data_IF_523733754077
#
_entry.id   IF_523733754077
#
_cell.length_a   1.000
_cell.length_b   1.000
_cell.length_c   1.000
_cell.angle_alpha   90.00
_cell.angle_beta   90.00
_cell.angle_gamma   90.00
#
_symmetry.space_group_name_H-M   'P 1'
#
loop_
_entity.id
_entity.type
_entity.pdbx_description
1 polymer ?
#
# COMPACT_ATOMS: atom_id res chain seq x y z
N UNK A 1 7.10 -19.97 -16.78
CA UNK A 1 7.53 -18.57 -17.09
C UNK A 1 8.93 -18.82 -17.14
N UNK A 2 9.73 -18.25 -17.86
CA UNK A 2 11.12 -17.84 -18.21
C UNK A 2 11.34 -16.41 -17.80
N UNK A 3 12.32 -15.74 -17.11
CA UNK A 3 12.55 -14.37 -16.93
C UNK A 3 14.38 -14.26 -17.44
N UNK A 4 14.89 -14.39 -18.60
CA UNK A 4 15.76 -14.16 -19.13
C UNK A 4 16.68 -12.67 -18.54
N UNK A 5 18.02 -12.87 -19.01
CA UNK A 5 19.07 -12.20 -17.90
C UNK A 5 18.40 -10.44 -18.33
N UNK A 6 18.25 -9.72 -17.67
CA UNK A 6 18.23 -8.66 -18.08
C UNK A 6 19.12 -7.21 -18.54
N UNK A 7 18.76 -7.02 -19.48
CA UNK A 7 19.46 -5.78 -20.62
C UNK A 7 19.40 -4.39 -19.80
N UNK A 8 20.02 -3.41 -19.88
CA UNK A 8 20.56 -2.30 -20.01
C UNK A 8 20.61 -1.34 -21.11
N UNK A 9 19.83 -0.61 -21.40
CA UNK A 9 19.75 0.86 -22.44
C UNK A 9 19.66 1.87 -22.16
N UNK A 10 20.93 2.72 -22.53
CA UNK A 10 20.90 3.87 -21.66
C UNK A 10 21.01 4.92 -23.00
N UNK A 11 20.00 6.32 -22.95
CA UNK A 11 20.16 7.48 -23.93
C UNK A 11 20.26 8.53 -23.17
N UNK A 12 20.65 9.55 -23.88
CA UNK A 12 20.67 10.75 -23.19
C UNK A 12 20.04 11.50 -22.22
N UNK A 13 18.38 10.62 -22.31
CA UNK A 13 17.07 10.72 -21.09
C UNK A 13 16.87 9.62 -20.08
N UNK A 14 16.75 8.63 -20.80
CA UNK A 14 16.24 7.66 -19.99
C UNK A 14 17.15 6.51 -19.98
N UNK A 15 17.28 5.28 -18.89
CA UNK A 15 17.75 4.37 -18.68
C UNK A 15 16.63 3.04 -18.87
N UNK A 16 16.81 2.10 -19.66
CA UNK A 16 15.59 1.13 -19.79
C UNK A 16 16.46 0.11 -19.07
N UNK A 17 15.90 -0.75 -18.21
CA UNK A 17 16.34 -1.98 -17.88
C UNK A 17 15.39 -3.07 -17.78
N UNK A 18 15.63 -3.81 -18.84
CA UNK A 18 14.46 -5.04 -19.80
C UNK A 18 14.83 -6.05 -19.83
N UNK A 19 14.03 -7.17 -19.29
CA UNK A 19 13.88 -8.35 -19.04
C UNK A 19 13.09 -8.98 -20.65
N UNK A 20 13.10 -10.15 -21.23
CA UNK A 20 12.86 -10.64 -22.00
C UNK A 20 12.26 -11.92 -21.31
N UNK A 21 10.42 -12.17 -21.44
CA UNK A 21 9.57 -12.81 -20.93
C UNK A 21 9.24 -13.95 -21.07
N UNK A 22 9.43 -15.54 -21.91
CA UNK A 22 8.82 -15.98 -21.77
C UNK A 22 6.92 -16.50 -21.20
N UNK A 23 5.88 -16.45 -21.25
CA UNK A 23 4.80 -16.16 -20.54
C UNK A 23 3.89 -16.54 -21.06
N UNK A 24 2.75 -17.31 -20.75
CA UNK A 24 2.00 -17.88 -21.35
C UNK A 24 2.15 -17.94 -23.13
N UNK A 25 2.68 -19.09 -23.35
CA UNK A 25 3.28 -19.51 -24.71
C UNK A 25 3.59 -18.24 -25.64
N UNK A 26 3.80 -16.72 -24.97
CA UNK A 26 4.36 -15.68 -25.93
C UNK A 26 5.07 -15.21 -25.32
N UNK A 27 6.35 -14.37 -26.14
CA UNK A 27 7.38 -13.47 -25.92
C UNK A 27 6.84 -11.91 -25.64
N UNK A 28 7.49 -11.68 -24.77
CA UNK A 28 7.13 -10.19 -23.72
C UNK A 28 8.03 -9.83 -23.18
N UNK A 29 8.43 -8.23 -23.49
CA UNK A 29 9.29 -7.74 -23.08
C UNK A 29 9.03 -6.93 -21.74
N UNK A 30 9.38 -7.32 -20.46
CA UNK A 30 9.12 -6.27 -19.10
C UNK A 30 9.68 -4.90 -19.45
N UNK A 31 9.53 -3.93 -19.14
CA UNK A 31 10.50 -2.59 -19.08
C UNK A 31 10.34 -2.03 -17.81
N UNK A 32 11.30 -1.69 -17.10
CA UNK A 32 11.73 -0.35 -15.99
C UNK A 32 12.77 0.90 -16.58
N UNK A 33 11.95 1.72 -16.84
CA UNK A 33 12.36 3.57 -17.23
C UNK A 33 12.65 4.12 -15.66
N UNK A 34 13.97 4.75 -15.83
CA UNK A 34 14.51 5.97 -15.11
C UNK A 34 15.07 6.96 -16.11
N UNK A 35 15.23 8.11 -15.06
CA UNK A 35 15.60 9.08 -15.92
C UNK A 35 17.66 8.52 -15.69
N UNK A 36 18.13 8.93 -17.02
CA UNK A 36 19.76 8.47 -17.27
C UNK A 36 20.25 8.77 -16.11
N UNK A 37 20.03 9.84 -14.96
CA UNK A 37 20.97 10.70 -14.38
C UNK A 37 21.34 9.88 -13.20
N UNK A 38 20.27 8.81 -13.11
CA UNK A 38 20.48 7.80 -11.99
C UNK A 38 20.75 6.37 -12.53
N UNK A 39 21.32 6.16 -13.68
CA UNK A 39 21.72 4.80 -14.22
C UNK A 39 22.58 4.35 -13.24
N UNK A 40 23.63 5.13 -12.40
CA UNK A 40 24.40 4.70 -11.74
C UNK A 40 23.94 3.75 -10.21
N UNK A 41 22.29 3.92 -9.99
CA UNK A 41 21.91 3.36 -9.21
C UNK A 41 21.31 1.59 -9.55
N UNK A 42 21.43 1.48 -10.97
CA UNK A 42 20.63 0.48 -11.50
C UNK A 42 21.35 -0.64 -11.27
N UNK A 43 20.40 -1.85 -10.36
CA UNK A 43 20.93 -3.06 -10.36
C UNK A 43 21.39 -4.16 -11.54
N UNK A 44 21.82 -4.81 -11.47
CA UNK A 44 22.42 -6.12 -12.87
C UNK A 44 21.54 -7.06 -11.94
N UNK A 45 20.99 -7.40 -11.31
CA UNK A 45 20.03 -8.18 -10.63
C UNK A 45 18.95 -8.28 -11.44
N UNK A 46 18.11 -9.87 -11.02
CA UNK A 46 17.11 -9.78 -11.76
C UNK A 46 16.20 -9.57 -10.61
N UNK A 47 16.16 -9.65 -9.66
CA UNK A 47 15.46 -9.26 -8.54
C UNK A 47 14.19 -8.01 -8.54
N UNK A 48 13.76 -7.33 -8.87
CA UNK A 48 13.07 -6.52 -9.90
C UNK A 48 11.89 -7.48 -10.44
N UNK A 49 12.24 -8.52 -11.40
CA UNK A 49 11.34 -8.70 -12.53
C UNK A 49 10.84 -10.08 -11.55
N UNK A 50 11.73 -10.81 -11.11
CA UNK A 50 11.11 -12.11 -9.88
C UNK A 50 10.38 -11.56 -9.18
N UNK A 51 10.06 -10.58 -8.27
CA UNK A 51 9.27 -9.57 -7.17
C UNK A 51 8.12 -9.38 -8.31
N UNK A 52 8.08 -8.29 -9.43
CA UNK A 52 6.93 -7.93 -10.01
C UNK A 52 6.09 -9.20 -10.62
N UNK A 53 6.60 -10.24 -11.16
CA UNK A 53 6.19 -11.41 -11.54
C UNK A 53 5.67 -12.90 -10.97
N UNK A 54 5.70 -12.69 -9.80
CA UNK A 54 5.32 -13.47 -8.64
C UNK A 54 4.24 -13.78 -9.00
N UNK A 55 3.30 -12.67 -8.49
CA UNK A 55 1.73 -12.61 -8.69
C UNK A 55 1.27 -13.31 -9.84
N UNK A 56 1.73 -13.01 -11.06
CA UNK A 56 1.26 -13.49 -12.25
C UNK A 56 1.65 -15.05 -12.61
N UNK A 57 2.84 -15.13 -11.96
CA UNK A 57 3.49 -16.55 -12.02
C UNK A 57 1.85 -17.41 -11.38
N UNK A 58 1.94 -17.08 -10.15
CA UNK A 58 1.00 -17.87 -9.39
C UNK A 58 -0.20 -18.12 -9.71
N UNK A 59 -0.81 -17.10 -9.99
CA UNK A 59 -2.02 -16.69 -10.59
C UNK A 59 -2.66 -17.61 -12.03
N UNK A 60 -1.51 -17.68 -12.89
CA UNK A 60 -1.75 -18.57 -14.08
C UNK A 60 -0.66 -20.00 -13.95
N UNK A 61 -0.42 -19.99 -12.34
CA UNK A 61 -0.01 -21.27 -12.35
C UNK A 61 1.25 -21.98 -13.35
N UNK A 62 2.35 -20.79 -13.66
CA UNK A 62 3.34 -21.45 -14.04
C UNK A 62 4.72 -21.02 -13.25
N UNK A 63 5.58 -22.42 -13.40
CA UNK A 63 6.72 -22.29 -12.70
C UNK A 63 7.94 -20.83 -13.11
N UNK A 64 8.69 -20.91 -12.28
CA UNK A 64 9.78 -19.54 -12.83
C UNK A 64 11.02 -19.93 -12.78
N UNK A 65 11.30 -20.18 -14.27
CA UNK A 65 13.03 -20.28 -14.51
C UNK A 65 13.82 -18.84 -14.46
N UNK A 66 14.59 -18.13 -13.19
CA UNK A 66 15.48 -17.15 -13.61
C UNK A 66 16.92 -17.55 -14.38
N UNK A 67 16.87 -16.64 -15.64
CA UNK A 67 18.25 -16.80 -16.29
C UNK A 67 18.95 -15.90 -15.71
N UNK A 68 18.68 -14.94 -15.49
CA UNK A 68 19.56 -13.66 -14.83
C UNK A 68 19.51 -14.08 -13.40
N UNK A 69 21.07 -12.98 -12.48
CA UNK A 69 21.78 -13.47 -11.57
C UNK A 69 20.17 -13.01 -10.29
N UNK A 70 20.40 -13.38 -9.49
CA UNK A 70 19.17 -13.11 -8.24
C UNK A 70 19.85 -13.50 -6.95
N UNK A 71 19.62 -12.40 -5.82
CA UNK A 71 19.71 -13.05 -4.41
C UNK A 71 19.58 -14.04 -4.14
N UNK A 72 20.40 -14.30 -3.02
CA UNK A 72 20.02 -15.65 -2.59
C UNK A 72 18.98 -15.25 -1.77
N UNK A 73 19.05 -15.02 -0.96
CA UNK A 73 17.83 -14.36 0.55
C UNK A 73 16.56 -14.00 -0.18
N UNK A 74 16.39 -13.35 -1.26
CA UNK A 74 15.10 -12.65 -2.10
C UNK A 74 14.63 -14.58 -2.84
N UNK A 75 15.52 -15.24 -3.44
CA UNK A 75 14.94 -16.59 -3.94
C UNK A 75 14.65 -17.36 -2.95
N UNK A 76 15.20 -17.63 -1.65
CA UNK A 76 14.84 -18.50 -0.71
C UNK A 76 13.11 -17.97 -0.15
N UNK A 77 12.94 -16.59 -0.11
CA UNK A 77 11.85 -16.34 0.49
C UNK A 77 10.77 -16.02 -0.42
N UNK A 78 10.82 -16.01 -1.84
CA UNK A 78 9.82 -16.30 -2.70
C UNK A 78 9.89 -17.73 -2.96
N UNK A 79 10.54 -18.59 -2.74
CA UNK A 79 10.27 -19.75 -2.89
C UNK A 79 9.45 -20.57 -1.72
N UNK A 80 9.00 -19.95 -0.87
CA UNK A 80 8.48 -20.46 0.55
C UNK A 80 7.66 -19.24 1.04
N UNK A 81 8.27 -18.77 2.01
CA UNK A 81 6.98 -18.07 3.00
C UNK A 81 6.54 -16.65 2.04
N UNK A 82 7.01 -16.38 1.32
CA UNK A 82 6.09 -14.87 0.79
C UNK A 82 5.26 -15.98 -0.40
N UNK A 83 5.13 -16.68 -1.11
CA UNK A 83 4.08 -17.36 -1.70
C UNK A 83 3.11 -17.91 -0.36
N UNK A 84 3.52 -18.47 0.79
CA UNK A 84 2.61 -18.78 1.69
C UNK A 84 1.56 -18.00 2.33
N UNK A 85 2.19 -16.47 2.51
CA UNK A 85 1.55 -15.09 2.84
C UNK A 85 0.55 -15.15 1.49
N UNK A 86 1.27 -14.96 0.20
CA UNK A 86 0.50 -14.52 -1.07
C UNK A 86 -0.92 -16.08 -0.94
N UNK A 87 -0.67 -16.97 -0.79
CA UNK A 87 -2.07 -17.53 -1.28
C UNK A 87 -2.92 -17.93 -0.10
N UNK A 88 -2.55 -17.65 1.53
CA UNK A 88 -3.60 -17.22 2.22
C UNK A 88 -4.04 -16.04 2.06
N UNK A 89 -3.57 -14.83 1.30
CA UNK A 89 -4.58 -14.01 1.62
C UNK A 89 -5.56 -13.73 0.57
N UNK A 90 -5.36 -14.50 -1.04
CA UNK A 90 -5.10 -14.40 -2.33
C UNK A 90 -6.12 -16.02 -2.64
N UNK A 91 -7.61 -16.34 -2.16
CA UNK A 91 -7.68 -17.22 -2.43
C UNK A 91 -7.92 -17.86 -4.07
N UNK A 92 -7.20 -18.70 -4.47
CA UNK A 92 -6.83 -19.86 -5.55
C UNK A 92 -5.81 -18.98 -6.42
N UNK A 93 -4.65 -18.25 -5.61
CA UNK A 93 -3.40 -18.68 -5.83
C UNK A 93 -2.65 -19.96 -5.45
N UNK A 94 -1.80 -19.85 -6.66
CA UNK A 94 -1.47 -21.56 -6.45
C UNK A 94 0.23 -21.09 -6.38
N UNK A 95 0.83 -22.07 -5.48
CA UNK A 95 2.75 -21.90 -5.38
C UNK A 95 2.81 -22.58 -6.69
N UNK A 96 4.42 -22.19 -7.28
CA UNK A 96 4.91 -22.40 -8.46
C UNK A 96 6.34 -22.57 -7.89
N UNK A 97 6.99 -23.84 -8.53
CA UNK A 97 8.54 -23.74 -8.78
C UNK A 97 8.92 -22.65 -8.94
N UNK A 98 10.02 -21.71 -8.09
CA UNK A 98 11.18 -21.05 -8.66
C UNK A 98 12.91 -21.51 -8.91
N UNK A 99 12.99 -21.48 -9.83
CA UNK A 99 14.52 -21.71 -10.09
C UNK A 99 15.51 -20.59 -11.03
N UNK A 100 16.74 -21.05 -10.37
CA UNK A 100 17.44 -19.60 -10.78
C UNK A 100 19.07 -20.18 -11.46
N UNK A 101 19.53 -19.56 -12.27
CA UNK A 101 20.62 -20.01 -13.24
C UNK A 101 21.90 -20.10 -12.11
N UNK A 102 21.75 -18.60 -11.74
CA UNK A 102 22.85 -17.92 -11.00
C UNK A 102 22.31 -17.13 -9.49
N UNK A 103 23.04 -17.61 -8.62
CA UNK A 103 22.64 -16.73 -7.24
C UNK A 103 23.35 -16.29 -6.94
N UNK A 104 23.87 -15.04 -6.47
CA UNK A 104 24.54 -14.42 -5.79
C UNK A 104 24.40 -13.97 -4.31
N UNK A 105 24.84 -14.74 -3.14
CA UNK A 105 25.39 -14.55 -1.88
C UNK A 105 25.88 -13.72 -1.46
N UNK A 106 25.25 -12.98 -0.46
CA UNK A 106 26.42 -11.37 0.06
C UNK A 106 25.66 -11.25 1.81
N UNK A 107 26.64 -10.54 1.99
CA UNK A 107 26.31 -10.09 3.68
C UNK A 107 25.14 -8.38 3.79
N UNK A 108 24.43 -8.41 4.63
CA UNK A 108 23.86 -7.21 4.34
C UNK A 108 24.84 -6.03 4.29
N UNK A 109 24.69 -4.98 3.54
CA UNK A 109 25.15 -3.33 3.37
C UNK A 109 24.64 -2.37 4.24
N UNK A 110 25.40 -1.77 5.23
CA UNK A 110 24.66 -0.46 5.62
C UNK A 110 24.62 0.02 4.51
N UNK A 111 23.24 0.76 4.13
CA UNK A 111 22.88 1.84 2.97
C UNK A 111 23.29 3.30 3.91
N UNK A 112 23.68 3.56 2.75
CA UNK A 112 23.46 5.38 3.09
C UNK A 112 22.44 5.55 2.27
N UNK A 113 21.60 5.41 1.16
CA UNK A 113 20.56 6.10 0.70
C UNK A 113 19.16 5.27 0.90
N UNK A 114 18.35 5.57 1.52
CA UNK A 114 16.85 5.91 2.03
C UNK A 114 16.16 6.39 0.71
N UNK A 115 15.32 5.65 0.60
CA UNK A 115 14.40 5.62 -0.65
C UNK A 115 12.67 5.78 -0.49
N UNK A 116 11.83 6.46 -0.50
CA UNK A 116 10.88 6.38 -0.46
C UNK A 116 9.68 6.97 -1.32
N UNK A 117 8.86 6.20 -1.41
CA UNK A 117 7.82 6.88 -2.81
C UNK A 117 7.00 8.02 -2.27
N UNK A 118 6.46 8.24 -3.06
CA UNK A 118 5.60 10.08 -2.70
C UNK A 118 4.08 9.64 -3.74
N UNK A 119 3.36 10.36 -3.61
CA UNK A 119 2.28 10.19 -4.31
C UNK A 119 1.38 11.74 -4.38
N UNK A 120 1.91 12.27 -2.69
CA UNK A 120 1.09 13.40 -2.26
C UNK A 120 -0.28 13.04 -1.51
N UNK A 121 -0.18 12.02 -1.08
CA UNK A 121 -1.60 11.34 0.07
C UNK A 121 -0.96 11.35 1.50
N UNK A 122 -2.36 11.13 2.32
CA UNK A 122 -1.71 11.40 3.83
C UNK A 122 -0.72 10.46 4.30
N UNK A 123 -0.41 9.38 4.02
CA UNK A 123 0.35 8.18 4.53
C UNK A 123 2.12 8.70 3.47
N UNK A 124 1.83 9.08 2.52
CA UNK A 124 3.18 9.85 1.72
C UNK A 124 3.78 11.18 2.62
N UNK A 125 2.51 11.94 3.38
CA UNK A 125 3.05 13.40 3.96
C UNK A 125 3.27 12.52 5.82
N UNK A 126 2.78 11.78 5.66
CA UNK A 126 3.29 11.39 7.59
C UNK A 126 4.71 10.56 7.32
N UNK A 127 5.34 9.92 5.86
CA UNK A 127 6.48 9.50 6.06
C UNK A 127 7.29 10.44 5.75
N UNK A 128 6.88 11.60 5.19
CA UNK A 128 7.71 12.97 4.60
C UNK A 128 8.12 13.56 5.89
N UNK A 129 7.03 13.56 6.74
CA UNK A 129 7.37 14.42 8.34
C UNK A 129 8.28 13.60 9.44
N UNK A 130 8.22 12.25 9.23
CA UNK A 130 8.34 11.25 10.56
C UNK A 130 10.24 11.47 9.86
N UNK A 131 10.32 11.21 8.51
CA UNK A 131 11.87 10.28 7.69
C UNK A 131 12.37 11.66 7.21
N UNK A 132 11.62 12.71 6.76
CA UNK A 132 12.72 13.97 6.18
C UNK A 132 12.71 15.29 7.01
N UNK A 133 11.37 15.72 7.19
CA UNK A 133 11.29 16.72 8.03
C UNK A 133 11.98 16.70 9.51
N UNK A 134 10.94 16.06 10.10
CA UNK A 134 11.13 15.69 11.63
C UNK A 134 12.25 14.15 12.16
N UNK A 135 12.99 13.86 11.09
CA UNK A 135 13.69 12.23 11.55
C UNK A 135 13.99 12.05 12.85
N UNK A 136 12.84 11.36 13.56
CA UNK A 136 13.00 10.53 15.01
C UNK A 136 14.24 9.67 15.21
N UNK A 137 14.65 9.32 14.32
CA UNK A 137 15.98 8.55 13.92
C UNK A 137 17.23 8.24 13.30
N UNK A 138 17.83 8.23 13.11
CA UNK A 138 19.25 8.54 11.98
C UNK A 138 19.02 8.05 11.06
N UNK A 139 17.73 7.59 10.22
CA UNK A 139 17.15 7.22 9.11
C UNK A 139 16.59 8.61 8.52
N UNK A 140 17.04 9.05 7.22
CA UNK A 140 16.42 9.94 6.81
C UNK A 140 16.43 10.43 5.46
N UNK A 141 15.31 10.10 4.85
CA UNK A 141 14.85 10.12 3.40
C UNK A 141 16.06 10.93 2.62
N UNK A 142 16.66 10.41 1.76
CA UNK A 142 17.60 11.03 0.88
C UNK A 142 17.37 10.95 -0.55
N UNK A 143 16.07 10.03 -1.05
CA UNK A 143 15.41 10.37 -2.73
C UNK A 143 13.98 10.17 -2.52
N UNK A 144 13.36 10.72 -3.13
CA UNK A 144 11.50 10.12 -3.68
C UNK A 144 11.94 9.39 -4.88
N UNK A 145 10.96 8.92 -4.93
CA UNK A 145 9.97 7.60 -5.86
C UNK A 145 8.66 8.26 -6.16
N UNK A 146 8.67 8.22 -7.57
CA UNK A 146 7.61 8.61 -8.01
C UNK A 146 7.30 7.92 -9.42
N UNK A 147 6.60 6.39 -8.40
CA UNK A 147 6.46 5.18 -9.26
C UNK A 147 5.28 5.19 -10.46
N UNK A 148 5.54 5.43 -11.64
CA UNK A 148 4.42 4.95 -12.30
C UNK A 148 3.97 3.40 -13.32
N UNK A 149 4.00 2.74 -12.57
CA UNK A 149 4.09 1.24 -13.27
C UNK A 149 2.81 0.72 -13.63
N UNK A 150 1.48 2.18 -13.72
CA UNK A 150 0.08 1.77 -14.04
C UNK A 150 -0.50 2.80 -15.12
N UNK A 151 0.83 3.67 -15.67
CA UNK A 151 -0.31 5.00 -16.29
C UNK A 151 -0.93 5.39 -15.38
N UNK A 152 -1.10 5.25 -13.94
CA UNK A 152 -1.80 5.94 -13.34
C UNK A 152 -1.92 7.94 -13.21
N UNK A 153 -0.01 8.44 -13.33
CA UNK A 153 -0.06 9.31 -13.48
C UNK A 153 0.07 10.41 -14.64
N UNK A 154 -0.38 9.22 -15.83
CA UNK A 154 -0.42 9.59 -17.10
C UNK A 154 -1.98 10.55 -17.64
N UNK A 155 -3.17 9.76 -16.49
CA UNK A 155 -4.42 10.09 -16.23
C UNK A 155 -4.53 11.36 -14.82
N UNK A 156 -3.21 11.70 -14.85
CA UNK A 156 -3.32 12.66 -13.57
C UNK A 156 -2.03 13.34 -13.59
N UNK A 157 -1.55 14.50 -14.42
CA UNK A 157 -0.31 14.79 -14.83
C UNK A 157 0.38 15.31 -14.19
N UNK A 158 -0.77 16.47 -13.04
CA UNK A 158 -0.81 17.45 -12.05
C UNK A 158 0.06 16.51 -10.84
N UNK A 159 -0.12 15.47 -10.40
CA UNK A 159 -0.11 15.17 -9.37
C UNK A 159 1.90 15.23 -9.62
N UNK A 160 2.14 14.45 -10.71
CA UNK A 160 3.51 14.88 -11.01
C UNK A 160 4.11 16.47 -10.58
N UNK A 161 3.66 17.54 -11.21
CA UNK A 161 3.90 18.87 -10.66
C UNK A 161 3.52 18.94 -9.54
N UNK A 162 2.75 18.43 -9.06
CA UNK A 162 2.86 18.87 -7.49
C UNK A 162 3.71 18.57 -6.62
N UNK A 163 4.15 17.11 -6.93
CA UNK A 163 5.25 16.06 -5.56
C UNK A 163 6.51 17.40 -6.54
N UNK A 164 6.82 17.68 -7.95
CA UNK A 164 7.70 18.21 -7.77
C UNK A 164 7.95 19.89 -7.52
N UNK A 165 6.87 20.59 -7.14
CA UNK A 165 6.57 21.85 -6.31
C UNK A 165 7.29 21.13 -5.02
N UNK A 166 6.62 20.21 -4.70
CA UNK A 166 6.49 19.38 -3.03
C UNK A 166 8.21 19.83 -3.02
N UNK A 167 8.98 19.02 -3.87
CA UNK A 167 10.45 18.60 -3.21
C UNK A 167 11.24 19.08 -3.78
N UNK A 168 11.16 20.67 -4.64
CA UNK A 168 11.82 21.16 -5.03
C UNK A 168 11.93 22.83 -4.24
N UNK A 169 11.14 22.85 -2.97
CA UNK A 169 11.49 23.39 -2.00
C UNK A 169 12.57 22.95 -1.45
N UNK A 170 12.85 21.83 -1.42
CA UNK A 170 13.72 21.03 -0.31
C UNK A 170 15.05 20.69 -0.69
N UNK A 171 14.84 21.02 -2.12
CA UNK A 171 15.76 20.35 -2.87
C UNK A 171 16.29 18.76 -2.80
N UNK A 172 15.51 18.33 -2.39
CA UNK A 172 15.87 16.84 -2.74
C UNK A 172 15.29 16.16 -3.94
N UNK A 173 16.17 14.79 -4.16
CA UNK A 173 15.90 14.53 -5.74
C UNK A 173 14.98 13.29 -5.87
N UNK A 174 13.52 13.61 -6.82
CA UNK A 174 13.06 12.78 -7.40
C UNK A 174 13.21 11.93 -8.41
N UNK A 175 13.23 10.67 -7.96
CA UNK A 175 13.61 9.68 -9.11
C UNK A 175 12.16 9.38 -9.48
N UNK A 176 12.14 10.02 -11.09
CA UNK A 176 10.46 9.18 -11.56
C UNK A 176 10.98 8.13 -12.23
N UNK A 177 10.05 7.07 -12.32
CA UNK A 177 9.96 5.97 -12.84
C UNK A 177 8.86 5.37 -13.37
N UNK A 178 8.89 4.10 -14.79
CA UNK A 178 7.94 4.00 -15.04
C UNK A 178 8.03 2.67 -16.22
N UNK A 179 6.78 1.63 -15.86
CA UNK A 179 6.62 0.72 -16.55
C UNK A 179 6.04 -0.23 -16.95
N UNK A 180 6.09 -0.97 -17.31
CA UNK A 180 4.87 -1.06 -19.05
C UNK A 180 4.21 -2.95 -17.55
N UNK A 181 4.21 -3.10 -16.49
CA UNK A 181 4.33 -4.09 -15.98
C UNK A 181 3.04 -4.38 -16.09
N UNK A 182 1.73 -3.12 -15.74
CA UNK A 182 0.21 -3.80 -16.10
C UNK A 182 -0.59 -4.21 -17.03
N UNK A 183 0.49 -3.66 -18.02
CA UNK A 183 -0.34 -4.24 -19.77
C UNK A 183 0.57 -5.61 -19.68
N UNK A 184 1.49 -6.01 -19.37
CA UNK A 184 2.50 -6.99 -19.64
C UNK A 184 1.85 -8.21 -18.49
N UNK A 185 1.85 -7.82 -17.49
CA UNK A 185 1.00 -8.88 -16.33
C UNK A 185 -0.48 -9.11 -16.30
N UNK A 186 -1.19 -8.28 -17.30
CA UNK A 186 -2.82 -8.56 -17.40
C UNK A 186 -3.58 -9.03 -16.05
N UNK A 187 -3.84 -8.39 -15.22
CA UNK A 187 -3.89 -8.68 -13.88
C UNK A 187 -5.87 -9.18 -13.95
N UNK A 188 -6.52 -8.02 -14.66
CA UNK A 188 -7.85 -8.68 -14.96
C UNK A 188 -8.08 -10.37 -15.56
N UNK A 189 -6.57 -10.25 -16.33
CA UNK A 189 -7.44 -12.00 -16.72
C UNK A 189 -5.99 -12.76 -15.82
N UNK A 190 -5.26 -13.10 -14.91
CA UNK A 190 -4.49 -13.83 -13.99
C UNK A 190 -5.64 -13.91 -12.96
N UNK A 191 -6.40 -13.30 -12.45
CA UNK A 191 -6.82 -12.97 -11.62
C UNK A 191 -8.76 -12.63 -11.98
N UNK A 192 -8.95 -12.78 -13.05
CA UNK A 192 -10.62 -13.25 -13.51
C UNK A 192 -11.08 -14.40 -12.41
N UNK A 193 -10.96 -13.89 -11.55
CA UNK A 193 -12.06 -14.97 -10.60
C UNK A 193 -13.29 -13.84 -10.10
N UNK A 194 -13.96 -13.65 -11.21
CA UNK A 194 -15.36 -12.63 -10.81
C UNK A 194 -16.18 -14.06 -10.03
N UNK A 195 -15.36 -15.35 -9.91
CA UNK A 195 -16.00 -16.65 -9.06
C UNK A 195 -16.49 -15.83 -8.18
N UNK A 196 -17.27 -16.45 -7.00
CA UNK A 196 -17.45 -16.31 -5.54
C UNK A 196 -18.18 -14.95 -4.99
N UNK A 197 -17.02 -13.92 -5.54
CA UNK A 197 -16.71 -12.51 -4.91
C UNK A 197 -17.30 -11.15 -5.81
N UNK A 198 -17.43 -11.61 -7.12
CA UNK A 198 -17.28 -10.39 -7.93
C UNK A 198 -16.27 -9.72 -7.93
N UNK A 199 -15.55 -9.83 -7.96
CA UNK A 199 -14.60 -8.92 -7.79
C UNK A 199 -13.13 -8.93 -8.32
N UNK A 200 -13.26 -8.03 -9.10
CA UNK A 200 -11.47 -7.91 -10.10
C UNK A 200 -10.09 -7.61 -8.77
N UNK A 201 -8.94 -8.15 -9.14
CA UNK A 201 -8.41 -7.69 -8.06
C UNK A 201 -7.85 -6.32 -8.69
N UNK A 202 -7.73 -5.12 -7.99
CA UNK A 202 -6.75 -3.63 -8.51
C UNK A 202 -5.60 -3.88 -8.28
N UNK A 203 -4.75 -3.01 -8.77
CA UNK A 203 -3.27 -2.45 -8.05
C UNK A 203 -3.15 -2.02 -6.93
N UNK A 204 -4.33 -1.26 -6.65
CA UNK A 204 -4.35 -0.82 -5.11
C UNK A 204 -3.55 -2.29 -4.11
N UNK A 205 -4.08 -3.81 -4.85
CA UNK A 205 -3.81 -4.48 -3.65
C UNK A 205 -2.39 -4.83 -3.79
N UNK A 206 -1.29 -4.82 -4.92
CA UNK A 206 -0.46 -5.14 -5.35
C UNK A 206 0.46 -4.15 -5.60
N UNK A 207 0.39 -2.67 -5.09
CA UNK A 207 1.26 -1.66 -4.68
C UNK A 207 2.74 -2.32 -3.53
N UNK A 208 2.54 -2.96 -2.56
CA UNK A 208 3.59 -3.31 -1.99
C UNK A 208 4.75 -4.11 -2.43
N UNK A 209 4.58 -4.98 -3.75
CA UNK A 209 5.34 -5.60 -4.32
C UNK A 209 5.84 -4.73 -5.63
N UNK A 210 5.02 -4.28 -5.92
CA UNK A 210 5.40 -3.43 -7.18
C UNK A 210 6.33 -2.31 -6.57
N UNK A 211 6.45 -1.60 -5.80
CA UNK A 211 6.93 -0.31 -5.16
C UNK A 211 8.31 -1.23 -4.67
N UNK A 212 8.47 -2.39 -3.74
CA UNK A 212 9.59 -2.86 -3.75
C UNK A 212 10.27 -3.44 -4.79
N UNK A 213 9.84 -3.62 -6.06
CA UNK A 213 10.54 -4.00 -7.43
C UNK A 213 11.18 -2.47 -7.90
N UNK A 214 10.54 -1.48 -7.46
CA UNK A 214 11.27 -0.30 -7.98
C UNK A 214 12.84 -0.40 -6.93
N UNK A 215 12.34 -0.05 -5.63
CA UNK A 215 13.25 -0.35 -4.71
C UNK A 215 14.91 -1.28 -4.98
N UNK A 216 14.17 -2.83 -5.43
CA UNK A 216 15.24 -3.67 -5.94
C UNK A 216 15.88 -3.47 -7.10
N UNK A 217 14.62 -2.85 -8.33
CA UNK A 217 16.14 -1.95 -9.28
C UNK A 217 16.84 -0.82 -9.31
N UNK A 218 16.55 -0.17 -7.96
CA UNK A 218 17.64 0.63 -7.39
C UNK A 218 18.47 0.41 -6.87
N UNK A 219 19.07 -1.17 -6.71
CA UNK A 219 19.79 -1.84 -5.45
C UNK A 219 21.31 -1.74 -6.10
N UNK A 220 21.68 -1.61 -7.40
CA UNK A 220 22.84 -0.96 -7.82
C UNK A 220 24.24 -0.15 -6.81
N UNK A 221 23.17 0.50 -5.66
CA UNK A 221 23.37 1.07 -4.57
C UNK A 221 22.65 0.69 -3.63
N UNK A 222 23.68 0.15 -2.27
CA UNK A 222 22.64 0.14 -1.05
C UNK A 222 21.36 0.61 -0.81
N UNK A 223 20.42 0.63 -0.55
CA UNK A 223 19.59 1.25 -0.26
C UNK A 223 18.70 0.63 1.04
N UNK A 224 17.89 2.16 1.82
CA UNK A 224 16.78 1.16 2.28
C UNK A 224 15.69 2.25 1.87
N UNK A 225 14.53 1.12 1.80
CA UNK A 225 13.43 1.49 0.97
C UNK A 225 12.03 1.52 2.10
N UNK A 226 11.54 3.18 2.37
CA UNK A 226 10.32 3.06 3.16
C UNK A 226 9.41 3.08 2.75
N UNK A 227 8.36 2.11 2.89
CA UNK A 227 7.27 2.42 2.27
C UNK A 227 5.90 2.92 3.51
N UNK A 228 5.68 3.61 2.67
CA UNK A 228 4.45 4.98 3.68
C UNK A 228 3.10 3.34 3.64
N UNK A 229 2.86 2.90 5.13
CA UNK A 229 2.07 1.67 5.39
C UNK A 229 0.59 2.81 5.16
N UNK A 230 -0.75 1.95 4.18
CA UNK A 230 -2.10 2.84 4.37
C UNK A 230 -2.94 1.71 5.56
N UNK A 231 -1.71 0.69 6.10
CA UNK A 231 -2.49 0.29 7.40
C UNK A 231 -2.06 1.01 8.26
N UNK A 232 -3.24 1.59 9.27
CA UNK A 232 -2.96 2.12 10.82
C UNK A 232 -2.59 1.36 11.94
N UNK A 233 -2.74 2.02 12.88
CA UNK A 233 -2.66 1.37 14.39
C UNK A 233 -3.58 0.39 14.84
N UNK A 234 -3.55 -0.44 13.96
CA UNK A 234 -4.87 -1.97 13.82
C UNK A 234 -4.42 -2.41 15.75
N UNK A 235 -3.78 -2.01 16.60
CA UNK A 235 -3.01 -2.34 17.46
C UNK A 235 -3.08 -1.32 18.57
N UNK A 236 -3.01 -0.35 18.50
CA UNK A 236 -3.52 0.55 20.16
C UNK A 236 -4.41 0.15 20.40
N UNK A 237 -4.10 -0.53 21.48
CA UNK A 237 -5.34 -0.17 22.53
C UNK A 237 -6.58 -0.91 22.37
N UNK A 238 -6.63 -1.65 21.20
CA UNK A 238 -7.60 -2.85 20.57
C UNK A 238 -7.21 -4.16 21.57
N UNK A 239 -8.62 -4.87 22.33
CA UNK A 239 -8.51 -6.24 23.05
C UNK A 239 -9.01 -6.96 21.70
N UNK A 240 -7.99 -8.07 21.61
CA UNK A 240 -8.23 -9.23 20.82
C UNK A 240 -9.00 -10.48 21.90
N UNK A 241 -10.03 -10.40 20.97
CA UNK A 241 -10.51 -11.96 21.76
C UNK A 241 -10.29 -13.08 20.65
N UNK A 242 -9.05 -13.75 21.08
CA UNK A 242 -8.75 -15.13 20.38
C UNK A 242 -9.58 -16.57 20.47
N UNK A 243 -10.19 -16.85 19.82
CA UNK A 243 -10.65 -18.41 20.26
C UNK A 243 -10.15 -19.09 19.92
N UNK A 244 -9.61 -20.45 20.68
CA UNK A 244 -8.80 -22.05 20.47
C UNK A 244 -9.43 -22.53 19.78
N UNK A 245 -8.73 -23.27 19.28
CA UNK A 245 -9.60 -25.14 18.54
C UNK A 245 -10.62 -25.62 19.21
N UNK A 246 -10.82 -25.39 20.28
CA UNK A 246 -11.93 -25.77 21.38
C UNK A 246 -13.45 -25.17 21.67
N UNK A 247 -12.95 -23.65 21.05
CA UNK A 247 -14.00 -22.94 21.19
C UNK A 247 -13.76 -21.63 22.60
N UNK A 248 -12.68 -21.98 23.20
CA UNK A 248 -11.89 -21.28 24.66
C UNK A 248 -12.28 -19.88 24.32
N UNK A 249 -12.74 -19.04 24.34
CA UNK A 249 -11.96 -17.71 24.01
C UNK A 249 -10.80 -16.73 24.97
N UNK A 250 -9.98 -16.32 24.18
CA UNK A 250 -8.83 -15.58 25.04
C UNK A 250 -8.33 -14.31 24.81
N UNK A 251 -9.03 -13.23 25.20
CA UNK A 251 -8.88 -11.84 25.30
C UNK A 251 -7.13 -11.30 25.53
N UNK A 252 -6.54 -11.00 24.25
CA UNK A 252 -5.34 -10.68 24.34
C UNK A 252 -5.11 -9.22 23.70
N UNK A 253 -5.13 -8.38 25.23
CA UNK A 253 -4.79 -6.97 25.02
C UNK A 253 -3.50 -6.57 24.58
N UNK A 254 -3.08 -6.12 23.70
CA UNK A 254 -1.91 -5.40 23.20
C UNK A 254 -1.31 -6.81 21.71
N UNK A 255 -1.93 -6.61 20.32
CA UNK A 255 -0.89 -6.95 19.40
C UNK A 255 -0.43 -6.42 18.75
N UNK A 256 0.94 -6.51 18.31
CA UNK A 256 1.93 -5.73 18.18
C UNK A 256 2.52 -6.96 16.55
N UNK A 257 2.10 -5.96 15.45
CA UNK A 257 2.23 -6.70 14.03
C UNK A 257 3.59 -7.44 13.94
N UNK A 258 4.20 -7.00 14.51
CA UNK A 258 5.89 -7.75 14.74
C UNK A 258 5.80 -8.88 15.55
N UNK A 259 4.44 -9.56 16.00
CA UNK A 259 4.40 -10.69 16.68
C UNK A 259 3.54 -11.30 16.21
N UNK A 260 2.77 -10.79 14.85
CA UNK A 260 1.66 -11.98 14.30
C UNK A 260 2.79 -12.95 13.10
N UNK A 261 2.59 -13.95 13.84
CA UNK A 261 2.81 -15.43 13.19
C UNK A 261 2.39 -15.53 11.90
N UNK A 262 2.74 -16.09 10.85
CA UNK A 262 1.74 -16.58 10.19
C UNK A 262 0.70 -17.52 10.38
N UNK A 263 1.12 -18.36 11.49
CA UNK A 263 0.04 -19.46 11.40
C UNK A 263 -0.78 -18.97 12.66
N UNK A 264 -0.87 -17.82 13.42
CA UNK A 264 -1.91 -17.67 13.97
C UNK A 264 -2.61 -16.36 13.50
N UNK A 265 -1.94 -16.08 11.78
CA UNK A 265 -3.10 -14.85 11.93
C UNK A 265 -4.08 -15.66 10.27
N UNK A 266 -3.22 -16.71 9.74
CA UNK A 266 -4.04 -18.29 8.90
C UNK A 266 -5.42 -18.62 10.25
N UNK A 267 -5.00 -19.44 11.08
CA UNK A 267 -5.81 -19.65 12.47
C UNK A 267 -6.95 -18.62 13.00
N UNK A 268 -6.77 -17.01 12.54
CA UNK A 268 -7.16 -16.63 13.06
C UNK A 268 -8.57 -16.17 11.71
N UNK A 269 -8.12 -16.06 11.07
CA UNK A 269 -9.12 -15.60 9.35
C UNK A 269 -9.60 -17.38 9.46
N UNK A 270 -9.34 -17.88 9.72
CA UNK A 270 -10.03 -19.15 9.43
C UNK A 270 -11.42 -19.20 10.90
N UNK A 271 -10.64 -19.22 12.04
CA UNK A 271 -12.05 -19.12 13.21
C UNK A 271 -13.01 -17.96 12.90
N UNK A 272 -12.43 -16.67 12.24
CA UNK A 272 -13.71 -15.46 12.35
C UNK A 272 -14.29 -15.93 10.96
N UNK A 273 -14.25 -16.88 10.06
CA UNK A 273 -14.85 -17.08 8.57
C UNK A 273 -15.92 -18.11 9.24
N UNK A 274 -15.17 -18.93 9.85
CA UNK A 274 -16.25 -20.10 10.74
C UNK A 274 -17.54 -20.20 12.26
N UNK A 275 -17.05 -18.59 12.44
CA UNK A 275 -17.54 -18.25 14.11
C UNK A 275 -18.91 -17.67 13.47
N UNK A 276 -19.19 -16.90 12.46
CA UNK A 276 -20.57 -16.06 12.54
C UNK A 276 -20.43 -15.03 13.27
N UNK A 277 -20.17 -15.30 14.51
CA UNK A 277 -20.34 -14.43 15.86
C UNK A 277 -19.43 -13.06 15.61
N UNK A 278 -18.68 -13.08 15.19
CA UNK A 278 -17.53 -11.46 14.94
C UNK A 278 -18.19 -10.49 13.84
N UNK A 279 -19.50 -10.91 13.20
CA UNK A 279 -20.14 -9.26 12.72
C UNK A 279 -19.79 -8.01 13.49
N UNK A 280 -19.55 -8.00 14.85
CA UNK A 280 -19.55 -7.01 15.82
C UNK A 280 -18.61 -6.32 16.14
N UNK A 281 -17.72 -7.13 16.40
CA UNK A 281 -16.12 -7.42 17.49
C UNK A 281 -15.33 -5.95 16.56
N UNK A 282 -14.51 -6.33 17.55
CA UNK A 282 -13.34 -4.62 17.37
C UNK A 282 -12.43 -5.37 16.17
N UNK A 283 -12.42 -4.88 15.10
CA UNK A 283 -11.50 -5.11 14.17
C UNK A 283 -9.78 -5.85 13.77
N UNK A 284 -9.46 -6.37 13.88
CA UNK A 284 -8.21 -6.61 13.80
C UNK A 284 -7.44 -6.61 12.62
N UNK A 285 -8.29 -6.93 11.26
CA UNK A 285 -7.75 -7.09 9.53
C UNK A 285 -8.47 -5.93 9.14
N UNK A 286 -7.50 -5.02 8.51
CA UNK A 286 -8.21 -4.13 7.70
C UNK A 286 -9.15 -5.17 6.20
N UNK A 287 -10.44 -4.59 6.13
CA UNK A 287 -11.05 -5.29 5.45
C UNK A 287 -10.72 -4.10 4.53
N UNK A 288 -10.93 -5.18 3.50
CA UNK A 288 -11.11 -4.46 1.82
C UNK A 288 -12.11 -3.74 1.33
N UNK A 289 -11.51 -2.17 0.67
CA UNK A 289 -12.06 -1.09 0.70
C UNK A 289 -13.98 -1.55 -0.19
N UNK A 290 -13.75 -3.30 -0.90
CA UNK A 290 -14.82 -3.35 -1.90
C UNK A 290 -15.33 -4.78 -1.35
N UNK A 291 -16.19 -4.57 -0.03
CA UNK A 291 -16.82 -5.64 0.63
C UNK A 291 -16.33 -6.77 0.14
N UNK A 292 -15.07 -7.44 0.04
CA UNK A 292 -14.16 -8.34 0.01
C UNK A 292 -14.35 -9.11 1.19
N UNK A 293 -13.92 -10.27 1.61
CA UNK A 293 -13.47 -10.90 3.07
C UNK A 293 -12.45 -10.32 3.18
N UNK A 294 -12.83 -10.36 4.81
CA UNK A 294 -11.52 -9.33 5.98
C UNK A 294 -10.63 -10.15 5.32
N UNK A 295 -9.08 -9.75 5.39
CA UNK A 295 -7.85 -10.06 4.90
C UNK A 295 -7.21 -10.59 3.77
N UNK A 296 -8.11 -10.79 2.95
CA UNK A 296 -7.63 -10.48 1.39
C UNK A 296 -6.54 -9.22 0.69
N UNK A 297 -5.96 -8.71 1.33
CA UNK A 297 -5.57 -7.73 0.42
C UNK A 297 -4.12 -7.92 1.34
N UNK A 298 -3.28 -7.46 0.23
CA UNK A 298 -1.77 -7.66 0.76
C UNK A 298 -1.12 -6.24 1.10
N UNK A 299 -1.94 -5.51 1.13
CA UNK A 299 -1.89 -4.26 1.88
C UNK A 299 -1.85 -4.42 3.25
N UNK A 300 -2.83 -5.26 3.74
CA UNK A 300 -2.99 -5.69 5.01
C UNK A 300 -1.81 -6.47 5.58
N UNK A 301 -0.69 -6.93 5.07
CA UNK A 301 0.26 -7.86 5.38
C UNK A 301 1.76 -7.08 4.57
N UNK A 302 1.39 -6.18 4.25
CA UNK A 302 2.89 -5.24 4.06
C UNK A 302 4.26 -5.22 4.76
N UNK A 303 3.52 -4.86 6.03
CA UNK A 303 4.18 -4.57 7.24
C UNK A 303 5.29 -6.02 7.44
N UNK A 304 4.25 -7.41 7.53
CA UNK A 304 4.92 -8.62 7.05
C UNK A 304 5.87 -9.20 6.29
N UNK A 305 4.77 -8.58 5.03
CA UNK A 305 5.83 -9.16 3.45
C UNK A 305 7.28 -8.19 3.52
N UNK A 306 7.03 -7.32 3.72
CA UNK A 306 8.19 -6.21 3.34
C UNK A 306 9.44 -7.13 3.38
N UNK A 307 9.84 -6.90 4.57
CA UNK A 307 10.83 -7.57 5.31
C UNK A 307 11.61 -8.40 4.58
N UNK A 308 10.46 -9.73 4.33
CA UNK A 308 10.60 -10.73 3.17
C UNK A 308 11.48 -10.11 1.95
N UNK A 309 11.05 -9.57 1.42
CA UNK A 309 11.71 -9.24 0.02
C UNK A 309 13.09 -8.55 0.47
N UNK A 310 13.19 -8.38 1.62
CA UNK A 310 14.97 -7.48 1.76
C UNK A 310 16.08 -8.43 1.29
N UNK A 311 17.09 -7.96 0.57
CA UNK A 311 18.23 -8.52 0.11
C UNK A 311 19.79 -7.65 0.88
N UNK A 312 20.60 -8.34 0.94
CA UNK A 312 21.78 -7.51 1.29
C UNK A 312 21.89 -6.62 0.66
N UNK A 313 21.52 -5.74 -0.27
CA UNK A 313 21.55 -4.65 -1.39
C UNK A 313 20.28 -3.47 -0.93
N UNK A 314 19.07 -4.26 -1.03
CA UNK A 314 18.33 -3.66 -0.35
C UNK A 314 17.16 -3.80 1.09
N UNK A 315 16.80 -2.96 1.77
CA UNK A 315 16.48 -3.28 2.65
C UNK A 315 14.68 -2.76 2.81
N UNK A 316 13.93 -3.35 2.79
CA UNK A 316 12.54 -3.48 2.61
C UNK A 316 11.56 -3.53 3.95
N UNK A 317 11.30 -1.83 4.15
CA UNK A 317 10.73 -1.61 5.56
C UNK A 317 8.74 -0.80 5.22
N UNK A 318 8.19 -1.32 6.23
CA UNK A 318 6.73 -0.70 6.00
C UNK A 318 7.23 0.16 7.16
N UNK A 319 6.32 1.88 7.06
CA UNK A 319 6.48 3.25 8.43
C UNK A 319 5.41 3.35 8.67
N UNK A 320 5.12 4.28 9.42
CA UNK A 320 3.64 4.99 9.61
C UNK A 320 3.16 3.73 10.24
N UNK A 321 2.92 2.90 10.18
CA UNK A 321 2.42 1.86 10.90
C UNK A 321 0.91 1.61 11.95
N UNK A 322 2.04 2.45 13.05
CA UNK A 322 1.55 2.84 14.52
C UNK A 322 0.50 4.25 14.46
N UNK A 323 -0.13 4.81 13.34
CA UNK A 323 -0.69 5.55 13.18
C UNK A 323 -2.20 5.45 12.82
N UNK A 324 -3.16 5.21 13.20
CA UNK A 324 -4.63 5.08 12.64
C UNK A 324 -4.72 6.13 11.83
N UNK A 325 -5.71 5.97 10.65
CA UNK A 325 -6.07 6.73 9.55
C UNK A 325 -6.36 8.21 10.30
N UNK A 326 -7.08 8.17 11.64
CA UNK A 326 -7.75 9.69 11.94
C UNK A 326 -6.35 10.08 12.32
N UNK A 327 -5.51 9.50 13.00
CA UNK A 327 -4.24 9.99 13.65
C UNK A 327 -3.51 10.60 12.79
N UNK A 328 -3.14 9.90 11.25
CA UNK A 328 -2.35 10.25 10.44
C UNK A 328 -2.85 11.77 9.70
N UNK A 329 -3.97 11.58 9.66
CA UNK A 329 -5.01 12.96 9.29
C UNK A 329 -4.89 14.36 10.17
N UNK A 330 -4.63 13.91 11.20
CA UNK A 330 -4.08 15.06 12.22
C UNK A 330 -2.84 15.58 12.19
N UNK A 331 -2.32 14.80 12.28
CA UNK A 331 -0.61 15.30 11.64
C UNK A 331 -0.30 15.77 10.42
N UNK A 332 -1.27 15.10 9.50
CA UNK A 332 -1.31 15.94 7.90
C UNK A 332 -1.38 17.22 7.68
N UNK A 333 -2.58 17.18 8.90
CA UNK A 333 -3.62 18.96 9.10
C UNK A 333 -2.72 20.08 10.07
N UNK A 334 -1.46 19.60 10.44
CA UNK A 334 -0.70 20.66 10.89
C UNK A 334 0.40 20.79 10.11
N UNK A 335 0.49 19.66 9.05
CA UNK A 335 2.02 20.22 7.93
C UNK A 335 1.10 21.17 6.78
N UNK A 336 1.91 22.39 6.89
CA UNK A 336 1.69 23.83 6.04
C UNK A 336 2.06 23.02 4.38
N UNK A 337 2.94 22.19 4.47
CA UNK A 337 2.96 21.74 2.85
C UNK A 337 1.86 20.63 2.54
N UNK A 338 1.38 20.12 3.32
CA UNK A 338 -0.03 19.30 2.98
C UNK A 338 -0.96 20.23 2.42
N UNK A 339 -1.14 21.39 3.36
CA UNK A 339 -2.26 22.44 3.43
C UNK A 339 -2.07 22.99 1.37
N UNK A 340 -1.34 22.82 0.95
CA UNK A 340 -0.96 22.91 -0.57
C UNK A 340 -0.70 21.87 -1.80
N UNK A 341 -0.70 20.46 -1.00
CA UNK A 341 0.34 19.70 -1.80
C UNK A 341 -0.59 18.54 -1.83
N UNK A 342 -1.38 18.40 -0.49
CA UNK A 342 -2.35 17.42 -0.45
C UNK A 342 -3.30 16.49 -1.48
N UNK A 343 -2.81 15.63 -2.24
CA UNK A 343 -3.42 14.80 -2.99
C UNK A 343 -4.20 13.55 -2.72
N UNK A 344 -5.04 13.08 -2.47
CA UNK A 344 -6.11 11.95 -1.53
C UNK A 344 -6.79 11.50 -2.83
N UNK A 345 -7.52 12.38 -4.04
CA UNK A 345 -8.55 12.02 -4.68
C UNK A 345 -8.42 11.03 -5.79
N UNK A 346 -9.16 9.83 -5.70
CA UNK A 346 -9.02 8.61 -6.60
C UNK A 346 -9.57 9.15 -8.46
N UNK A 347 -10.06 10.34 -8.33
CA UNK A 347 -10.88 10.89 -9.59
C UNK A 347 -9.80 11.91 -10.30
N UNK A 348 -9.66 12.01 -11.33
CA UNK A 348 -9.09 13.22 -11.91
C UNK A 348 -9.63 13.96 -11.62
N UNK A 349 -8.18 14.89 -11.75
CA UNK A 349 -8.44 16.37 -10.66
C UNK A 349 -9.44 17.18 -12.06
N UNK A 350 -9.96 17.90 -11.10
CA UNK A 350 -10.93 19.01 -12.37
C UNK A 350 -9.59 20.07 -12.34
N UNK A 351 -10.06 20.69 -13.60
CA UNK A 351 -9.87 22.50 -13.68
C UNK A 351 -9.60 23.52 -12.49
N UNK A 352 -10.10 23.43 -11.72
CA UNK A 352 -10.63 23.93 -10.26
C UNK A 352 -9.57 23.02 -9.35
N UNK A 353 -10.13 22.24 -9.03
CA UNK A 353 -9.94 21.88 -7.48
C UNK A 353 -8.83 20.27 -7.76
N UNK A 354 -7.61 20.06 -7.01
CA UNK A 354 -6.78 18.61 -6.80
C UNK A 354 -7.69 17.79 -6.13
N UNK A 355 -8.45 18.19 -5.27
CA UNK A 355 -9.74 16.46 -4.92
C UNK A 355 -10.92 17.01 -4.92
N UNK A 356 -11.74 16.18 -5.17
CA UNK A 356 -13.19 16.34 -5.66
C UNK A 356 -13.90 16.31 -4.51
N UNK A 357 -13.69 16.10 -3.31
CA UNK A 357 -14.24 16.79 -2.37
C UNK A 357 -15.82 15.90 -1.86
N UNK A 358 -16.03 14.56 -3.03
CA UNK A 358 -17.01 14.00 -2.90
C UNK A 358 -16.57 12.16 -3.09
N UNK A 359 -15.08 11.74 -3.69
CA UNK A 359 -15.01 10.40 -3.54
C UNK A 359 -14.61 9.98 -1.88
N UNK A 360 -14.77 8.57 -1.46
CA UNK A 360 -14.29 8.14 -0.21
C UNK A 360 -13.20 8.49 0.11
N UNK A 361 -11.87 8.80 -0.44
CA UNK A 361 -11.00 9.55 0.47
C UNK A 361 -10.78 10.88 0.66
N UNK A 362 -11.28 11.83 -0.54
CA UNK A 362 -11.93 12.69 0.02
C UNK A 362 -13.19 12.98 1.07
N UNK A 363 -14.19 12.06 1.40
CA UNK A 363 -14.97 12.51 2.25
C UNK A 363 -14.35 12.42 3.75
N UNK A 364 -13.58 11.22 3.19
CA UNK A 364 -13.34 10.78 5.03
C UNK A 364 -12.41 11.48 5.67
N UNK A 365 -11.50 12.11 4.68
CA UNK A 365 -10.26 13.18 4.89
C UNK A 365 -11.28 14.55 5.48
N UNK A 366 -12.38 14.88 4.29
CA UNK A 366 -13.13 16.32 4.72
C UNK A 366 -13.45 16.35 6.08
N UNK A 367 -14.39 14.95 6.33
CA UNK A 367 -14.62 14.91 7.72
C UNK A 367 -14.11 15.51 8.92
N UNK A 368 -12.64 14.39 8.44
CA UNK A 368 -12.15 14.31 10.17
C UNK A 368 -10.91 15.78 9.87
N UNK A 369 -10.86 16.36 8.84
CA UNK A 369 -10.32 18.30 9.32
C UNK A 369 -11.30 18.78 9.59
N UNK A 370 -12.64 18.87 9.02
CA UNK A 370 -14.02 19.19 9.84
C UNK A 370 -13.97 19.39 11.85
N UNK A 371 -13.78 18.17 11.96
CA UNK A 371 -14.12 17.37 13.38
C UNK A 371 -12.97 18.55 14.19
N UNK A 372 -11.51 18.21 13.57
CA UNK A 372 -10.61 18.98 14.23
C UNK A 372 -10.31 20.05 14.33
N UNK A 373 -11.44 21.05 13.29
CA UNK A 373 -11.01 22.56 12.71
C UNK A 373 -10.16 23.20 12.16
N UNK A 374 -9.64 22.11 11.05
CA UNK A 374 -8.59 22.20 10.01
C UNK A 374 -8.66 22.68 8.84
N UNK A 375 -10.06 22.27 8.51
CA UNK A 375 -10.72 22.19 7.14
C UNK A 375 -10.53 23.77 6.55
N UNK A 376 -10.65 25.09 7.36
CA UNK A 376 -9.92 26.22 6.32
C UNK A 376 -8.27 26.37 6.34
N UNK A 377 -7.41 25.58 6.64
CA UNK A 377 -6.15 25.54 6.63
C UNK A 377 -5.81 24.88 5.01
N UNK A 378 -6.21 24.48 4.29
CA UNK A 378 -5.84 23.93 2.87
C UNK A 378 -6.14 25.07 2.17
N UNK A 379 -5.56 25.34 1.07
CA UNK A 379 -6.07 26.69 0.12
C UNK A 379 -7.21 26.63 -0.82
N UNK A 380 -7.76 27.16 -0.87
CA UNK A 380 -9.30 27.32 -1.61
C UNK A 380 -9.54 26.67 -3.18
N UNK A 381 -8.43 26.02 -3.77
CA UNK A 381 -8.56 24.98 -4.57
C UNK A 381 -8.05 23.65 -4.42
N UNK A 382 -7.52 23.33 -2.97
CA UNK A 382 -7.32 22.04 -2.41
C UNK A 382 -8.49 21.15 -2.29
N UNK A 383 -9.85 21.57 -2.31
CA UNK A 383 -10.58 20.89 -1.81
C UNK A 383 -11.98 21.17 -2.77
N UNK A 384 -12.54 20.63 -3.32
CA UNK A 384 -13.94 20.91 -3.88
C UNK A 384 -15.12 20.78 -2.60
N UNK A 385 -15.41 22.07 -1.81
CA UNK A 385 -15.55 22.09 -0.31
C UNK A 385 -17.55 22.17 -0.60
N UNK A 386 -17.48 23.01 -1.91
CA UNK A 386 -19.12 22.99 -2.46
C UNK A 386 -19.73 21.78 -2.24
N UNK A 387 -19.01 20.70 -3.56
CA UNK A 387 -19.63 19.49 -3.36
C UNK A 387 -19.49 18.43 -1.90
N UNK A 388 -18.30 18.40 -1.31
CA UNK A 388 -18.53 18.25 -0.20
C UNK A 388 -19.57 18.59 0.69
N UNK A 389 -19.88 20.19 1.03
CA UNK A 389 -20.68 20.41 1.41
C UNK A 389 -22.54 19.81 1.31
N UNK A 390 -22.48 19.83 0.18
CA UNK A 390 -23.89 19.12 -0.28
C UNK A 390 -23.94 17.99 -0.08
N UNK A 391 -23.04 16.62 0.31
CA UNK A 391 -22.82 15.23 0.32
C UNK A 391 -23.04 14.81 1.99
N UNK A 392 -22.25 15.83 2.57
CA UNK A 392 -21.57 15.78 4.13
C UNK A 392 -22.63 14.93 4.99
N UNK A 393 -24.24 15.66 4.96
CA UNK A 393 -24.85 14.82 5.94
C UNK A 393 -25.00 13.49 5.85
N UNK A 394 -25.61 12.84 4.14
CA UNK A 394 -25.17 11.37 3.72
C UNK A 394 -24.43 11.17 4.09
N UNK A 395 -22.99 11.23 3.50
CA UNK A 395 -21.92 10.54 4.01
C UNK A 395 -22.05 10.26 5.66
N UNK A 396 -21.98 11.19 6.60
CA UNK A 396 -22.10 10.93 7.84
C UNK A 396 -23.05 10.08 8.23
N UNK A 397 -24.31 9.83 7.67
CA UNK A 397 -24.97 9.17 7.60
C UNK A 397 -24.96 7.66 7.56
N UNK A 398 -23.91 7.52 6.84
CA UNK A 398 -23.77 6.10 6.08
C UNK A 398 -22.72 5.74 6.59
N UNK A 399 -21.94 6.19 7.26
CA UNK A 399 -20.17 6.01 7.81
C UNK A 399 -20.17 4.70 8.39
N UNK A 400 -21.09 4.92 9.28
CA UNK A 400 -21.30 3.61 10.31
C UNK A 400 -21.52 2.34 9.78
N UNK A 401 -22.23 2.02 8.32
CA UNK A 401 -22.34 0.81 7.76
C UNK A 401 -21.32 0.94 7.01
N UNK A 402 -20.66 2.01 6.78
CA UNK A 402 -18.93 1.77 6.14
C UNK A 402 -17.99 0.44 6.56
N UNK A 403 -18.39 -0.20 7.44
CA UNK A 403 -17.77 -1.53 8.07
C UNK A 403 -16.77 -2.62 7.11
N UNK A 404 -16.84 -2.23 5.49
CA UNK A 404 -16.41 -3.06 4.94
C UNK A 404 -15.02 -2.20 4.69
N UNK A 405 -14.60 -0.88 4.84
CA UNK A 405 -13.03 -0.27 4.83
C UNK A 405 -12.51 0.29 6.15
N UNK A 406 -11.33 -0.78 6.21
CA UNK A 406 -10.54 -0.43 7.00
C UNK A 406 -10.76 1.31 8.08
N UNK A 407 -9.81 2.29 6.98
CA UNK A 407 -10.11 3.35 7.18
C UNK A 407 -11.01 4.16 7.93
N UNK A 408 -12.64 3.66 6.76
CA UNK A 408 -13.49 4.22 7.75
C UNK A 408 -14.02 3.30 9.46
N UNK A 409 -14.03 2.28 9.42
CA UNK A 409 -13.56 1.87 10.60
C UNK A 409 -12.74 2.50 11.65
N UNK A 410 -11.70 2.83 11.43
CA UNK A 410 -10.46 3.45 12.01
C UNK A 410 -11.08 4.83 12.77
N UNK A 411 -11.77 5.66 11.85
CA UNK A 411 -12.37 6.91 11.50
C UNK A 411 -13.84 7.32 12.42
N UNK A 412 -14.52 5.97 12.34
CA UNK A 412 -15.79 5.58 13.41
C UNK A 412 -14.92 5.77 14.75
N UNK A 413 -14.49 5.02 15.09
CA UNK A 413 -13.69 4.48 16.46
C UNK A 413 -13.28 5.92 16.56
N UNK A 414 -12.29 6.82 16.34
CA UNK A 414 -12.04 7.93 16.40
C UNK A 414 -13.27 8.86 17.36
N UNK A 415 -14.07 9.17 15.68
CA UNK A 415 -15.38 10.14 16.00
C UNK A 415 -16.34 9.45 17.67
N UNK A 416 -16.40 8.16 18.12
CA UNK A 416 -16.88 7.47 18.55
C UNK A 416 -16.31 7.87 20.20
N UNK A 417 -15.10 7.96 20.46
CA UNK A 417 -14.08 8.39 21.37
C UNK A 417 -13.74 9.63 21.62
N UNK A 418 -14.22 10.81 20.69
CA UNK A 418 -14.24 12.37 20.63
C UNK A 418 -15.49 13.28 20.18
N UNK A 419 -16.25 12.65 19.65
CA UNK A 419 -17.17 13.20 18.82
C UNK A 419 -18.38 12.60 18.91
N UNK A 420 -18.79 11.61 19.81
CA UNK A 420 -19.65 10.92 19.58
C UNK A 420 -21.29 11.28 19.30
N UNK A 421 -21.51 12.76 19.66
CA UNK A 421 -22.94 13.48 19.41
C UNK A 421 -23.22 13.80 17.96
N UNK A 422 -21.76 13.16 16.73
CA UNK A 422 -21.98 13.55 15.69
C UNK A 422 -23.16 11.82 14.85
N UNK A 423 -22.82 11.26 15.86
CA UNK A 423 -24.04 9.69 15.75
C UNK A 423 -24.87 9.55 16.33
N UNK A 424 -25.13 10.41 17.44
CA UNK A 424 -26.44 10.49 18.10
C UNK A 424 -27.50 11.19 17.44
N UNK A 425 -28.54 10.18 18.01
CA UNK A 425 -29.57 10.72 16.98
C UNK A 425 -30.71 11.05 18.41
N UNK A 426 -31.31 12.54 17.70
CA UNK A 426 -32.25 13.27 18.54
C UNK A 426 -33.64 12.36 19.00
N UNK A 427 -33.58 12.69 19.84
CA UNK A 427 -35.13 12.17 20.76
C UNK A 427 -35.90 11.83 20.02
N UNK A 428 -36.78 11.01 19.58
CA UNK A 428 -37.88 10.96 18.64
C UNK A 428 -37.48 10.35 17.21
N UNK A 429 -36.67 10.22 16.95
CA UNK A 429 -35.76 9.75 15.38
C UNK A 429 -35.73 8.44 15.55
N UNK A 430 -35.91 7.30 14.87
CA UNK A 430 -35.09 5.96 14.95
C UNK A 430 -33.68 6.30 14.71
N UNK A 431 -33.41 5.38 15.45
CA UNK A 431 -31.37 5.31 14.53
C UNK A 431 -31.87 4.77 13.27
N UNK A 432 -31.18 5.63 12.03
CA UNK A 432 -30.98 5.51 11.10
C UNK A 432 -29.96 4.23 10.86
N UNK A 433 -28.78 4.22 12.03
CA UNK A 433 -27.78 4.04 11.94
C UNK A 433 -27.67 2.81 13.09
N UNK A 434 -27.92 1.01 12.94
CA UNK A 434 -27.58 0.29 13.74
C UNK A 434 -26.27 1.03 14.47
N UNK A 435 -25.96 1.60 15.93
CA UNK A 435 -25.39 1.21 16.62
C UNK A 435 -24.36 0.43 16.45
N UNK A 436 -22.99 1.06 15.35
CA UNK A 436 -22.51 -0.17 15.19
C UNK A 436 -21.78 -0.46 16.97
N UNK A 437 -21.78 -2.47 16.75
CA UNK A 437 -21.98 -2.99 17.93
C UNK A 437 -20.20 -3.07 17.97
N UNK A 438 -19.58 -1.95 17.90
CA UNK A 438 -18.31 -1.28 18.35
C UNK A 438 -18.23 -0.98 19.29
N UNK A 439 -18.95 -1.04 20.27
CA UNK A 439 -19.23 -1.08 21.70
C UNK A 439 -19.02 -2.61 22.86
#
# INVERSE_FOLDING_TARGET
>A
MIIHSPIRVTDKKFTEYTAKINFLKSDRTLVFRIDSCYDHMLTDLSDPFLIALLLPAMGNKEDIEVRGKISERLLKNMQSTVQDILCMLIPGLRKVSITATEVITGSPVKSKNVLSAVSGGVDSFVTFEDYYLKPKTSTKITHFLLNNMCDIYDKKPQVIDNVKKLLNKYNVPLIQTWSNLHIFARWDTILDRRGKYGRQFTIDETHPMENSAIAHLLGGKPNTFLYSSSVGGNTRGTEFVVVDENGKSKTVSKFNHKQLTLKNRANFNRIFKESGKFSNTNFLFPTTDTGGDPGNDIMACEPTLLPLLSTPQVKCESVGTEYTRPEKTIKVADLKDAHNHLDVCNRPPTLKYVNCGICRKCTRLLLMLELINKKNHFKSNTFDLEAWDQIRSAYIQELPNRYSCHDDVETCWWIQENAKELFEVKRGQQPQFPTLGLL
#
